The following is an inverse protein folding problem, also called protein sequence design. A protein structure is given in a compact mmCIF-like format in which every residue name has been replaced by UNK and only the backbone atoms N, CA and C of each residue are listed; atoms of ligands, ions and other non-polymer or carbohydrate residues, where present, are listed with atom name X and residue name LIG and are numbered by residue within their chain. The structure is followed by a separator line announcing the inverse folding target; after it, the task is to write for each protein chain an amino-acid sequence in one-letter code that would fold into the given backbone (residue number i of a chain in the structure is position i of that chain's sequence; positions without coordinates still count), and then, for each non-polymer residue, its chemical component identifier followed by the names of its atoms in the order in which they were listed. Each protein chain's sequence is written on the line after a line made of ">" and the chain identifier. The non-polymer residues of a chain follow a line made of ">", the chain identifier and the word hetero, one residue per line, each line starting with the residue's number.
data_IF_998059750288
#
_entry.id   IF_998059750288
#
_cell.length_a   1.000
_cell.length_b   1.000
_cell.length_c   1.000
_cell.angle_alpha   90.00
_cell.angle_beta   90.00
_cell.angle_gamma   90.00
#
_symmetry.space_group_name_H-M   'P 1'
#
loop_
_entity.id
_entity.type
_entity.pdbx_description
1 polymer ?
#
# COMPACT_ATOMS: atom_id res chain seq x y z
N UNK A 1 -45.34 -40.90 23.73
CA UNK A 1 -45.31 -41.35 22.91
C UNK A 1 -46.74 -40.84 21.70
N UNK A 2 -46.69 -40.24 21.14
CA UNK A 2 -47.92 -39.85 20.55
C UNK A 2 -47.99 -38.06 19.82
N UNK A 3 -46.89 -38.09 18.58
CA UNK A 3 -46.74 -36.96 17.68
C UNK A 3 -45.82 -37.38 16.91
N UNK A 4 -45.46 -38.55 16.14
CA UNK A 4 -44.57 -39.54 15.25
C UNK A 4 -44.87 -39.37 13.98
N UNK A 5 -46.62 -39.83 14.12
CA UNK A 5 -47.34 -40.86 12.30
C UNK A 5 -47.72 -39.17 11.56
N UNK A 6 -47.80 -37.89 12.07
CA UNK A 6 -48.55 -37.48 11.04
C UNK A 6 -47.41 -36.49 9.73
N UNK A 7 -45.93 -36.85 10.01
CA UNK A 7 -45.05 -36.20 9.16
C UNK A 7 -44.88 -36.65 7.75
N UNK A 8 -45.70 -38.02 7.67
CA UNK A 8 -44.96 -39.01 6.78
C UNK A 8 -46.38 -39.20 5.47
N UNK A 9 -47.75 -38.39 6.01
CA UNK A 9 -48.62 -38.46 4.50
C UNK A 9 -48.53 -37.49 4.00
N UNK A 10 -48.14 -36.08 3.83
CA UNK A 10 -47.64 -35.04 3.10
C UNK A 10 -47.08 -35.14 2.17
N UNK A 11 -45.57 -35.71 2.07
CA UNK A 11 -45.15 -36.23 0.86
C UNK A 11 -45.18 -37.14 -0.05
N UNK A 12 -46.43 -37.52 -0.37
CA UNK A 12 -46.79 -38.47 -1.05
C UNK A 12 -47.38 -37.76 -2.33
N UNK A 13 -48.33 -36.67 -2.09
CA UNK A 13 -49.33 -36.22 -3.07
C UNK A 13 -48.44 -35.07 -3.89
N UNK A 14 -47.43 -34.74 -4.35
CA UNK A 14 -46.85 -33.94 -4.65
C UNK A 14 -46.05 -34.01 -5.74
N UNK A 15 -45.84 -35.72 -6.23
CA UNK A 15 -44.80 -36.07 -6.70
C UNK A 15 -45.62 -37.07 -8.19
N UNK A 16 -46.99 -36.94 -8.15
CA UNK A 16 -47.49 -36.65 -9.57
C UNK A 16 -48.40 -36.54 -10.30
N UNK A 17 -47.68 -34.28 -10.27
CA UNK A 17 -48.41 -33.74 -11.39
C UNK A 17 -47.56 -32.91 -12.24
N UNK A 18 -46.77 -33.63 -12.75
CA UNK A 18 -45.20 -32.75 -13.92
C UNK A 18 -45.32 -33.66 -14.81
N UNK A 19 -46.01 -33.93 -15.24
CA UNK A 19 -45.30 -35.19 -16.57
C UNK A 19 -46.35 -34.64 -17.51
N UNK A 20 -46.56 -33.49 -18.52
CA UNK A 20 -47.48 -33.67 -19.58
C UNK A 20 -47.46 -31.77 -20.20
N UNK A 21 -46.05 -31.50 -20.66
CA UNK A 21 -46.08 -30.15 -21.07
C UNK A 21 -45.52 -30.19 -22.08
N UNK A 22 -46.10 -31.02 -22.89
CA UNK A 22 -45.30 -31.37 -24.63
C UNK A 22 -45.15 -30.14 -25.11
N UNK A 23 -43.73 -30.25 -25.60
CA UNK A 23 -42.77 -29.55 -26.40
C UNK A 23 -43.46 -29.30 -27.78
N UNK A 24 -43.68 -27.84 -27.64
CA UNK A 24 -44.10 -27.67 -29.19
C UNK A 24 -42.87 -26.74 -29.87
N UNK A 25 -41.89 -27.33 -30.58
CA UNK A 25 -40.97 -26.75 -31.86
C UNK A 25 -41.11 -26.44 -32.44
N UNK A 26 -41.62 -24.94 -32.31
CA UNK A 26 -42.07 -24.17 -33.79
C UNK A 26 -40.94 -23.73 -34.04
N UNK A 27 -40.74 -24.52 -35.44
CA UNK A 27 -39.42 -24.05 -36.56
C UNK A 27 -39.88 -22.80 -36.96
N UNK A 28 -39.14 -21.53 -36.47
CA UNK A 28 -39.46 -20.74 -36.91
C UNK A 28 -38.45 -20.48 -37.72
N UNK A 29 -38.08 -20.56 -38.87
CA UNK A 29 -36.49 -20.27 -39.98
C UNK A 29 -35.80 -19.21 -39.42
N UNK A 30 -34.83 -19.37 -38.58
CA UNK A 30 -33.92 -18.42 -38.03
C UNK A 30 -32.68 -18.20 -39.36
N UNK A 31 -33.10 -17.30 -40.45
CA UNK A 31 -31.25 -16.94 -40.74
C UNK A 31 -30.13 -16.44 -39.50
N UNK A 32 -29.89 -17.25 -39.23
CA UNK A 32 -28.52 -17.32 -37.84
C UNK A 32 -28.05 -16.06 -38.42
N UNK A 33 -27.80 -15.22 -38.30
CA UNK A 33 -26.52 -14.08 -38.33
C UNK A 33 -25.82 -14.84 -36.53
N UNK A 34 -24.74 -15.04 -37.36
CA UNK A 34 -23.86 -15.84 -35.91
C UNK A 34 -23.43 -14.79 -35.23
N UNK A 35 -24.55 -14.56 -34.04
CA UNK A 35 -23.79 -13.44 -33.26
C UNK A 35 -22.84 -14.10 -32.09
N UNK A 36 -21.88 -13.53 -32.17
CA UNK A 36 -20.82 -13.95 -30.77
C UNK A 36 -21.31 -13.33 -29.64
N UNK A 37 -21.93 -14.34 -28.54
CA UNK A 37 -22.64 -14.10 -27.58
C UNK A 37 -21.39 -14.40 -26.14
N UNK A 38 -21.24 -13.09 -25.23
CA UNK A 38 -20.53 -12.95 -23.92
C UNK A 38 -21.32 -14.00 -23.06
N UNK A 39 -20.62 -14.78 -22.23
CA UNK A 39 -21.62 -15.59 -21.03
C UNK A 39 -20.70 -15.45 -19.78
N UNK A 40 -21.17 -15.42 -18.85
CA UNK A 40 -20.42 -15.21 -17.35
C UNK A 40 -19.85 -17.01 -17.38
N UNK A 41 -19.05 -16.80 -17.21
CA UNK A 41 -18.12 -18.25 -17.17
C UNK A 41 -18.34 -18.45 -15.57
N UNK A 42 -19.47 -19.51 -15.74
CA UNK A 42 -20.05 -20.20 -14.33
C UNK A 42 -18.28 -21.04 -14.70
N UNK A 43 -18.02 -22.00 -13.71
CA UNK A 43 -17.04 -23.24 -13.61
C UNK A 43 -17.44 -24.30 -14.70
N UNK A 44 -18.34 -24.61 -15.04
CA UNK A 44 -19.23 -25.43 -15.43
C UNK A 44 -19.76 -25.21 -17.55
N UNK A 45 -19.35 -24.22 -17.57
CA UNK A 45 -20.13 -23.98 -18.92
C UNK A 45 -18.11 -23.59 -19.79
N UNK A 46 -17.17 -23.78 -19.95
CA UNK A 46 -15.74 -23.76 -20.71
C UNK A 46 -16.17 -24.41 -21.83
N UNK A 47 -17.10 -23.76 -22.66
CA UNK A 47 -16.82 -24.33 -23.95
C UNK A 47 -15.41 -24.78 -24.77
N UNK A 48 -15.27 -25.51 -25.20
CA UNK A 48 -14.29 -25.96 -25.70
C UNK A 48 -13.54 -24.69 -26.76
N UNK A 49 -14.18 -23.94 -27.29
CA UNK A 49 -13.73 -22.91 -28.26
C UNK A 49 -14.23 -21.46 -27.30
N UNK A 50 -14.15 -20.97 -26.23
CA UNK A 50 -14.37 -19.61 -25.65
C UNK A 50 -12.97 -18.98 -25.34
N UNK A 51 -12.98 -17.98 -25.57
CA UNK A 51 -11.92 -17.23 -25.02
C UNK A 51 -12.23 -16.41 -23.49
N UNK A 52 -11.04 -16.79 -22.33
CA UNK A 52 -11.74 -16.20 -21.05
C UNK A 52 -10.90 -14.84 -21.08
N UNK A 53 -11.75 -13.87 -20.62
CA UNK A 53 -10.98 -12.81 -19.97
C UNK A 53 -11.70 -12.25 -18.51
N UNK A 54 -10.80 -11.44 -17.67
CA UNK A 54 -11.19 -11.18 -16.07
C UNK A 54 -11.69 -9.62 -16.35
N UNK A 55 -12.42 -9.02 -15.29
CA UNK A 55 -12.25 -7.72 -15.29
C UNK A 55 -11.50 -7.41 -14.29
N UNK A 56 -10.84 -6.19 -14.06
CA UNK A 56 -10.60 -5.82 -12.49
C UNK A 56 -10.92 -5.48 -11.58
N UNK A 57 -10.51 -5.11 -10.27
CA UNK A 57 -11.12 -4.61 -9.01
C UNK A 57 -9.68 -3.63 -8.76
N UNK A 58 -10.19 -2.58 -8.14
CA UNK A 58 -9.06 -2.01 -7.02
C UNK A 58 -8.76 -2.27 -5.89
N UNK A 59 -7.68 -2.57 -5.48
CA UNK A 59 -6.50 -3.20 -4.50
C UNK A 59 -6.06 -1.67 -3.84
N UNK A 60 -6.02 -1.53 -2.52
CA UNK A 60 -5.94 -0.25 -1.61
C UNK A 60 -4.80 -0.83 -1.25
N UNK A 61 -3.54 -0.44 -1.63
CA UNK A 61 -2.22 -0.14 -0.78
C UNK A 61 -2.05 0.76 0.06
N UNK A 62 -1.55 0.84 1.45
CA UNK A 62 -1.63 1.68 2.13
C UNK A 62 -0.44 1.39 2.92
N UNK A 63 0.65 2.44 2.70
CA UNK A 63 2.40 2.53 3.25
C UNK A 63 1.67 3.30 4.28
N UNK A 64 2.11 2.92 5.78
CA UNK A 64 1.77 3.52 7.08
C UNK A 64 3.37 3.68 7.21
N UNK A 65 4.38 5.34 7.62
CA UNK A 65 5.76 4.88 8.23
C UNK A 65 5.55 5.40 9.42
N UNK A 66 6.35 4.57 10.63
CA UNK A 66 6.73 5.53 12.08
C UNK A 66 8.24 6.11 12.14
N UNK A 67 8.32 7.14 12.72
CA UNK A 67 9.91 7.02 13.14
C UNK A 67 10.06 7.09 14.51
N UNK A 68 11.03 6.03 14.80
CA UNK A 68 11.50 5.87 16.36
C UNK A 68 12.93 6.95 16.70
N UNK A 69 12.70 7.50 17.48
CA UNK A 69 13.49 8.03 18.31
C UNK A 69 13.99 7.12 19.75
N UNK A 70 15.44 6.97 19.48
CA UNK A 70 15.90 6.15 20.73
C UNK A 70 16.95 7.23 21.19
N UNK A 71 16.90 7.58 22.25
CA UNK A 71 17.74 8.35 23.31
C UNK A 71 18.41 7.50 23.84
N UNK A 72 19.59 7.84 24.67
CA UNK A 72 20.94 7.22 25.69
C UNK A 72 21.50 8.20 26.30
N UNK A 73 21.48 7.84 27.49
CA UNK A 73 21.79 8.97 28.31
C UNK A 73 23.59 8.55 28.27
N UNK A 74 24.54 9.44 28.34
CA UNK A 74 25.97 9.43 28.92
C UNK A 74 26.16 8.67 29.43
N UNK A 75 27.40 8.03 29.28
CA UNK A 75 28.10 7.88 31.06
C UNK A 75 28.35 8.68 31.97
N UNK A 76 28.47 9.79 31.71
CA UNK A 76 29.19 10.90 32.48
C UNK A 76 27.93 12.14 32.31
N UNK A 77 26.80 11.76 31.90
CA UNK A 77 25.73 12.81 32.09
C UNK A 77 25.44 13.54 33.30
N UNK A 78 25.81 13.41 34.83
CA UNK A 78 25.74 13.62 35.64
C UNK A 78 26.51 14.95 36.37
N UNK A 79 27.42 14.89 35.08
CA UNK A 79 28.64 15.74 35.49
C UNK A 79 28.86 16.91 34.32
N UNK A 80 27.61 16.64 33.62
CA UNK A 80 27.96 17.46 32.36
C UNK A 80 27.61 19.21 32.65
N UNK A 81 26.61 19.33 33.63
CA UNK A 81 26.91 21.14 34.26
C UNK A 81 27.82 21.63 34.54
N UNK A 82 28.53 20.67 35.72
CA UNK A 82 29.79 20.86 36.18
C UNK A 82 31.03 20.82 35.36
N UNK A 83 31.19 20.44 34.67
CA UNK A 83 32.50 20.34 33.74
C UNK A 83 32.06 20.88 32.56
N UNK A 84 30.75 21.02 31.48
CA UNK A 84 30.88 21.60 30.32
C UNK A 84 29.98 23.12 30.19
N UNK A 85 29.53 23.22 31.75
CA UNK A 85 28.00 23.95 31.16
C UNK A 85 26.72 23.61 30.84
N UNK A 86 26.77 22.47 30.52
CA UNK A 86 25.65 21.96 29.70
C UNK A 86 24.17 21.18 31.00
N UNK A 87 23.33 21.75 30.77
CA UNK A 87 22.05 21.26 31.57
C UNK A 87 21.46 20.61 31.03
N UNK A 88 20.82 20.51 29.68
CA UNK A 88 20.49 20.12 28.80
C UNK A 88 20.98 18.75 28.51
N UNK A 89 20.80 17.46 28.83
CA UNK A 89 21.05 16.37 28.58
C UNK A 89 20.68 14.85 28.85
N UNK A 90 20.06 14.26 27.95
CA UNK A 90 19.71 12.57 28.50
C UNK A 90 20.01 12.24 29.72
N UNK A 91 18.86 12.28 30.28
CA UNK A 91 18.97 11.65 31.82
C UNK A 91 18.55 9.84 32.37
N UNK A 92 18.07 9.61 31.18
CA UNK A 92 17.38 8.29 31.28
C UNK A 92 17.20 7.54 29.67
N UNK A 93 17.21 6.45 29.49
CA UNK A 93 17.08 6.01 27.83
C UNK A 93 15.63 5.57 28.19
N UNK A 94 15.38 6.43 26.41
CA UNK A 94 13.98 6.48 25.90
C UNK A 94 13.65 6.01 24.65
N UNK A 95 12.61 4.84 23.99
CA UNK A 95 13.08 4.60 23.06
C UNK A 95 10.96 5.25 22.71
N UNK A 96 10.83 6.24 22.09
CA UNK A 96 9.41 6.70 21.37
C UNK A 96 9.22 6.97 20.03
N UNK A 97 8.00 6.26 19.35
CA UNK A 97 7.62 6.23 18.27
C UNK A 97 6.54 7.65 17.96
N UNK A 98 6.63 7.61 16.79
CA UNK A 98 5.39 8.76 15.58
C UNK A 98 5.18 8.18 14.39
N UNK A 99 4.03 8.46 14.31
CA UNK A 99 3.79 8.76 13.00
C UNK A 99 4.25 9.35 11.55
N UNK A 100 5.14 8.83 10.98
CA UNK A 100 5.60 10.14 10.32
C UNK A 100 4.71 10.60 8.78
N UNK A 101 4.62 9.43 8.26
CA UNK A 101 4.02 9.52 6.54
C UNK A 101 3.04 8.31 6.54
N UNK A 102 1.78 9.03 6.32
CA UNK A 102 0.75 7.41 5.61
C UNK A 102 0.70 8.09 4.33
N UNK A 103 0.43 6.85 3.17
CA UNK A 103 0.39 7.39 2.08
C UNK A 103 -0.75 6.19 1.70
N UNK A 104 -2.21 6.32 0.67
CA UNK A 104 -3.07 5.67 0.01
C UNK A 104 -2.70 5.72 -1.44
N UNK A 105 -2.67 4.28 -2.16
CA UNK A 105 -2.40 4.10 -3.70
C UNK A 105 -3.60 3.22 -4.15
N UNK A 106 -3.98 2.93 -4.97
CA UNK A 106 -5.06 2.55 -5.95
C UNK A 106 -3.76 1.08 -6.86
N UNK A 107 -4.55 0.25 -7.24
CA UNK A 107 -3.87 -0.51 -7.97
C UNK A 107 -5.09 -1.37 -8.78
N UNK A 108 -4.95 -1.83 -9.93
CA UNK A 108 -5.71 -3.14 -9.95
C UNK A 108 -5.58 -4.21 -10.21
N UNK A 109 -6.52 -4.79 -9.94
CA UNK A 109 -6.18 -6.73 -9.98
C UNK A 109 -7.11 -7.23 -10.24
N UNK A 110 -6.81 -8.51 -10.72
CA UNK A 110 -7.64 -9.20 -11.35
C UNK A 110 -9.20 -10.15 -10.12
N UNK A 111 -10.32 -9.60 -10.90
CA UNK A 111 -11.45 -10.25 -10.22
C UNK A 111 -12.06 -11.58 -10.49
N UNK A 112 -11.21 -12.46 -9.79
CA UNK A 112 -11.77 -14.10 -9.79
C UNK A 112 -13.31 -13.96 -10.08
N UNK A 113 -14.12 -13.39 -9.42
CA UNK A 113 -15.41 -13.40 -9.64
C UNK A 113 -16.21 -12.94 -10.75
N UNK A 114 -15.63 -12.00 -11.62
CA UNK A 114 -15.66 -11.17 -13.04
C UNK A 114 -15.03 -11.96 -13.81
N UNK A 115 -15.41 -13.19 -14.05
CA UNK A 115 -14.93 -14.09 -15.52
C UNK A 115 -15.63 -14.24 -16.22
N UNK A 116 -15.50 -13.80 -17.85
CA UNK A 116 -16.75 -13.84 -18.53
C UNK A 116 -15.70 -14.88 -19.92
N UNK A 117 -16.99 -15.41 -20.77
CA UNK A 117 -15.88 -16.70 -21.56
C UNK A 117 -16.56 -15.71 -23.15
N UNK A 118 -16.20 -15.42 -24.34
CA UNK A 118 -16.51 -15.14 -25.44
C UNK A 118 -16.50 -16.22 -26.39
N UNK A 119 -17.40 -16.50 -26.63
CA UNK A 119 -17.57 -18.23 -27.65
C UNK A 119 -16.86 -17.91 -28.82
N UNK A 120 -16.16 -18.38 -29.63
CA UNK A 120 -15.34 -18.13 -30.89
C UNK A 120 -15.87 -19.36 -32.02
N UNK A 121 -17.00 -18.81 -32.88
CA UNK A 121 -17.40 -19.56 -33.81
C UNK A 121 -16.57 -19.67 -34.74
N UNK A 122 -16.56 -20.49 -35.56
CA UNK A 122 -16.09 -21.20 -37.05
C UNK A 122 -17.17 -19.54 -38.40
N UNK A 123 -17.98 -19.27 -37.96
CA UNK A 123 -18.99 -18.21 -38.53
C UNK A 123 -18.73 -16.73 -38.19
N UNK A 124 -18.15 -16.63 -36.98
CA UNK A 124 -18.06 -15.29 -36.45
C UNK A 124 -16.55 -14.68 -36.66
N UNK A 125 -16.60 -13.67 -37.25
CA UNK A 125 -15.17 -13.40 -37.38
C UNK A 125 -14.49 -13.29 -35.79
N UNK A 126 -13.30 -14.16 -35.36
CA UNK A 126 -12.66 -13.88 -33.92
C UNK A 126 -12.51 -12.13 -33.30
N UNK A 127 -12.55 -11.88 -32.46
CA UNK A 127 -12.04 -10.58 -31.65
C UNK A 127 -10.64 -11.00 -31.44
N UNK A 128 -10.20 -10.05 -31.76
CA UNK A 128 -8.58 -9.96 -30.91
C UNK A 128 -8.60 -9.19 -29.81
N UNK A 129 -8.59 -10.25 -28.48
CA UNK A 129 -8.90 -9.79 -27.43
C UNK A 129 -7.46 -10.08 -26.84
N UNK A 130 -6.72 -8.42 -26.26
CA UNK A 130 -5.61 -8.61 -25.52
C UNK A 130 -6.01 -8.22 -24.13
N UNK A 131 -4.89 -8.89 -23.36
CA UNK A 131 -5.18 -8.95 -21.72
C UNK A 131 -4.21 -8.76 -21.00
N UNK A 132 -4.02 -8.84 -20.38
CA UNK A 132 -2.78 -8.55 -19.15
C UNK A 132 -2.02 -9.63 -18.89
N UNK A 133 -0.91 -10.13 -18.47
CA UNK A 133 -0.11 -11.93 -18.06
C UNK A 133 -1.29 -12.15 -16.69
N UNK A 134 -2.24 -11.49 -15.77
CA UNK A 134 -3.02 -11.98 -15.42
C UNK A 134 -4.45 -12.48 -15.94
N UNK A 135 -4.70 -11.93 -17.40
CA UNK A 135 -6.14 -12.44 -17.99
C UNK A 135 -6.64 -11.18 -18.29
N UNK A 136 -6.66 -10.02 -17.24
CA UNK A 136 -7.49 -8.59 -17.50
C UNK A 136 -7.55 -8.09 -18.80
N UNK A 137 -8.81 -8.00 -19.45
CA UNK A 137 -9.26 -7.20 -20.87
C UNK A 137 -8.54 -5.91 -20.76
N UNK A 138 -7.92 -5.33 -21.64
CA UNK A 138 -7.53 -4.09 -21.97
C UNK A 138 -7.61 -3.77 -23.47
N UNK A 139 -8.16 -4.94 -24.10
CA UNK A 139 -8.48 -4.10 -25.76
C UNK A 139 -9.15 -4.94 -26.49
N UNK A 140 -9.74 -4.59 -27.16
CA UNK A 140 -10.54 -5.53 -28.35
C UNK A 140 -10.50 -4.76 -30.14
N UNK A 141 -9.81 -5.76 -30.68
CA UNK A 141 -9.36 -4.96 -32.16
C UNK A 141 -8.56 -3.91 -32.01
N UNK A 142 -8.02 -3.59 -30.71
CA UNK A 142 -7.02 -2.32 -30.88
C UNK A 142 -5.18 -3.11 -30.26
N UNK A 143 -4.12 -2.08 -30.53
CA UNK A 143 -3.30 -2.67 -29.91
C UNK A 143 -3.34 -1.89 -28.14
N UNK A 144 -2.61 -3.08 -27.30
CA UNK A 144 -2.59 -2.55 -26.45
C UNK A 144 -2.48 -1.20 -25.98
N UNK A 145 -3.24 -0.43 -24.93
CA UNK A 145 -3.04 1.02 -24.68
C UNK A 145 -1.74 1.23 -23.95
N UNK A 146 -0.87 2.10 -24.46
CA UNK A 146 0.52 2.41 -23.44
C UNK A 146 -0.80 2.65 -22.20
N UNK A 147 -0.64 2.02 -21.24
CA UNK A 147 0.00 2.43 -19.87
C UNK A 147 -0.20 3.61 -19.58
N UNK A 148 -1.39 4.74 -19.19
CA UNK A 148 -1.24 5.84 -18.48
C UNK A 148 -0.14 5.59 -17.00
N UNK A 149 1.11 5.47 -17.41
CA UNK A 149 2.37 5.50 -16.46
C UNK A 149 2.39 6.97 -16.05
N UNK A 150 0.48 7.00 -15.18
CA UNK A 150 1.74 7.92 -13.78
C UNK A 150 2.62 6.86 -12.86
N UNK A 151 3.95 7.72 -12.73
CA UNK A 151 4.61 7.27 -12.21
C UNK A 151 4.44 6.76 -10.92
N UNK A 152 4.32 5.48 -10.49
CA UNK A 152 3.99 4.69 -9.32
C UNK A 152 4.97 5.32 -8.27
N UNK A 153 4.66 6.08 -7.49
CA UNK A 153 6.12 6.40 -6.55
C UNK A 153 6.31 5.36 -5.69
N UNK A 154 7.56 5.53 -6.06
CA UNK A 154 8.40 4.31 -5.56
C UNK A 154 8.63 4.30 -4.38
N UNK A 155 7.67 3.60 -3.38
CA UNK A 155 7.79 4.31 -1.84
C UNK A 155 9.26 3.44 -1.45
N UNK A 156 10.24 4.55 -1.41
CA UNK A 156 11.17 3.70 -0.35
C UNK A 156 10.46 3.05 0.58
N UNK A 157 10.79 1.47 0.82
CA UNK A 157 10.17 0.35 1.93
C UNK A 157 11.41 0.56 2.86
N UNK A 158 11.36 1.54 3.67
CA UNK A 158 12.73 1.93 4.21
C UNK A 158 12.91 0.45 5.23
N UNK A 159 14.35 -0.17 4.55
CA UNK A 159 15.20 -0.99 5.34
C UNK A 159 14.61 -1.02 6.76
N UNK A 160 13.97 -2.53 7.42
CA UNK A 160 13.95 -2.77 8.26
C UNK A 160 14.93 -2.25 9.19
N UNK A 161 15.29 -1.05 9.72
CA UNK A 161 16.19 -0.31 10.33
C UNK A 161 16.34 -1.76 11.83
N UNK A 162 17.15 -3.16 11.14
CA UNK A 162 17.66 -3.63 12.77
C UNK A 162 17.58 -2.78 14.26
N UNK A 163 17.01 -3.40 15.50
CA UNK A 163 16.78 -2.27 16.12
C UNK A 163 18.49 -1.85 16.84
N UNK A 164 18.57 -0.35 16.53
CA UNK A 164 19.83 0.25 16.32
C UNK A 164 19.86 0.66 17.83
N UNK A 165 21.34 -0.42 18.48
CA UNK A 165 21.38 -0.33 19.86
C UNK A 165 22.07 1.49 19.28
N UNK A 166 21.96 2.20 20.48
CA UNK A 166 23.54 3.26 20.63
C UNK A 166 24.05 2.90 22.12
N UNK A 167 25.08 3.17 20.96
CA UNK A 167 26.64 2.71 21.48
C UNK A 167 27.53 4.21 22.19
N UNK A 168 28.26 3.88 22.68
CA UNK A 168 29.20 5.31 22.96
C UNK A 168 31.06 4.76 22.80
N UNK A 169 31.41 5.02 22.16
CA UNK A 169 32.94 4.86 21.71
C UNK A 169 33.61 5.76 22.88
N UNK A 170 34.14 4.72 24.09
CA UNK A 170 34.85 4.89 24.75
C UNK A 170 36.59 4.58 24.52
N UNK A 171 36.98 4.96 23.62
CA UNK A 171 38.39 4.53 23.01
C UNK A 171 38.60 5.70 22.69
N UNK A 172 38.16 6.65 22.02
CA UNK A 172 37.59 8.66 22.12
C UNK A 172 39.06 8.73 23.47
N UNK A 173 38.72 8.17 24.55
CA UNK A 173 39.26 9.07 25.56
C UNK A 173 40.96 8.39 25.61
N UNK A 174 41.60 9.57 26.00
CA UNK A 174 43.30 9.59 26.81
C UNK A 174 43.07 8.48 27.77
N UNK A 175 44.36 7.89 27.68
CA UNK A 175 44.69 6.76 28.05
C UNK A 175 44.57 6.61 29.69
N UNK A 176 44.71 7.99 30.35
CA UNK A 176 44.56 8.37 31.78
C UNK A 176 43.42 8.44 32.00
N UNK A 177 42.06 8.78 31.48
CA UNK A 177 40.60 8.62 31.00
C UNK A 177 40.27 7.12 31.35
N UNK A 178 40.73 6.36 30.57
CA UNK A 178 40.88 4.89 30.64
C UNK A 178 41.70 4.58 32.05
N UNK A 179 42.50 4.47 32.49
CA UNK A 179 42.91 3.99 33.24
C UNK A 179 42.45 4.33 35.09
N UNK A 180 41.44 5.90 34.86
CA UNK A 180 41.02 6.13 36.44
C UNK A 180 40.29 5.59 37.15
N UNK A 181 40.26 5.43 38.08
CA UNK A 181 39.55 4.40 39.07
C UNK A 181 38.47 4.76 39.25
N UNK A 182 37.85 6.35 39.24
CA UNK A 182 36.26 6.31 39.09
C UNK A 182 35.40 7.20 38.17
N UNK A 183 34.46 6.90 37.82
CA UNK A 183 33.93 7.49 37.15
C UNK A 183 34.06 9.54 37.14
N UNK A 184 33.57 9.73 38.42
CA UNK A 184 34.32 11.50 38.33
C UNK A 184 35.55 12.27 37.97
N UNK A 185 36.61 11.39 38.12
CA UNK A 185 37.86 11.35 37.54
C UNK A 185 37.88 11.17 36.00
N UNK A 186 37.07 10.30 35.18
CA UNK A 186 37.35 10.01 33.70
C UNK A 186 36.12 10.98 33.29
N UNK A 187 35.03 11.55 34.06
CA UNK A 187 34.49 12.88 33.53
C UNK A 187 35.67 13.71 33.33
N UNK A 188 35.84 14.31 34.48
CA UNK A 188 37.20 15.69 34.22
C UNK A 188 38.01 15.40 33.14
N UNK A 189 38.59 14.13 32.93
CA UNK A 189 39.76 13.88 32.51
C UNK A 189 39.06 14.02 30.38
N UNK A 190 38.18 13.48 30.78
CA UNK A 190 37.16 13.30 29.15
C UNK A 190 36.80 14.83 28.98
N UNK A 191 36.25 15.97 29.91
CA UNK A 191 36.65 17.27 29.90
C UNK A 191 37.23 18.28 29.26
N UNK A 192 38.11 17.74 29.91
CA UNK A 192 39.87 18.22 29.78
C UNK A 192 40.13 18.01 28.24
N UNK A 193 39.90 16.81 27.89
CA UNK A 193 40.22 16.49 26.30
C UNK A 193 39.65 17.30 25.45
N UNK A 194 38.32 17.77 26.00
CA UNK A 194 37.26 18.40 25.07
C UNK A 194 37.85 19.79 24.79
N UNK A 195 38.57 20.23 25.84
CA UNK A 195 38.68 21.98 25.81
C UNK A 195 39.98 21.80 25.48
N UNK A 196 40.88 21.03 25.33
CA UNK A 196 41.87 20.31 24.53
C UNK A 196 41.69 20.55 23.13
N UNK A 197 40.65 20.19 22.44
CA UNK A 197 40.07 20.12 20.92
C UNK A 197 39.81 21.21 21.01
N UNK A 198 38.86 21.98 21.33
CA UNK A 198 38.21 23.37 21.85
C UNK A 198 39.91 24.41 21.18
N UNK A 199 40.36 24.55 21.55
CA UNK A 199 41.66 25.23 21.64
C UNK A 199 42.72 24.81 20.72
N UNK A 200 42.81 23.91 20.19
CA UNK A 200 43.74 23.58 18.96
C UNK A 200 42.75 23.88 17.57
N UNK A 201 41.36 23.63 18.09
CA UNK A 201 40.65 24.24 16.65
C UNK A 201 40.84 25.70 16.85
N UNK A 202 40.77 26.09 17.80
CA UNK A 202 41.00 27.82 17.65
C UNK A 202 42.26 28.35 17.30
N UNK A 203 43.26 27.80 17.84
CA UNK A 203 44.63 27.64 17.42
C UNK A 203 44.66 27.80 16.02
N UNK A 204 44.42 26.09 15.08
CA UNK A 204 44.20 26.39 13.60
C UNK A 204 43.66 27.42 12.83
N UNK A 205 42.32 28.06 13.26
CA UNK A 205 41.58 28.70 12.89
C UNK A 205 42.15 30.40 12.93
N UNK A 206 42.64 30.56 13.85
CA UNK A 206 43.41 31.83 14.73
C UNK A 206 44.92 31.98 12.97
N UNK A 207 45.42 30.53 13.21
CA UNK A 207 46.67 30.94 11.55
C UNK A 207 48.06 30.68 12.30
N UNK A 208 47.81 30.78 14.06
CA UNK A 208 48.73 30.76 14.90
C UNK A 208 49.87 29.34 14.84
N UNK A 209 49.51 28.62 13.73
CA UNK A 209 50.21 27.65 13.35
C UNK A 209 51.49 27.94 12.45
N UNK A 210 53.11 27.69 12.79
CA UNK A 210 54.31 28.06 12.22
C UNK A 210 54.14 27.43 10.40
N UNK A 211 53.59 25.92 10.31
CA UNK A 211 53.27 25.96 9.34
C UNK A 211 51.36 25.58 9.01
N UNK A 212 50.71 26.14 8.59
CA UNK A 212 49.37 26.14 8.10
C UNK A 212 49.31 24.94 7.18
N UNK A 213 48.75 23.96 6.89
CA UNK A 213 48.25 22.81 5.81
C UNK A 213 47.28 23.60 4.78
N UNK A 214 47.68 23.35 3.76
CA UNK A 214 47.20 23.38 2.56
C UNK A 214 45.29 22.82 3.15
N UNK A 215 44.85 23.99 2.09
CA UNK A 215 42.93 24.20 2.54
C UNK A 215 42.43 22.95 2.24
N UNK A 216 42.84 21.57 1.55
CA UNK A 216 42.15 20.46 1.55
C UNK A 216 42.04 19.75 3.02
N UNK A 217 43.59 19.68 3.34
CA UNK A 217 44.13 19.27 4.54
C UNK A 217 43.83 19.88 5.81
N UNK A 218 43.17 21.01 5.93
CA UNK A 218 42.53 22.18 7.19
C UNK A 218 41.58 21.54 7.38
N UNK A 219 40.87 21.64 6.01
CA UNK A 219 39.56 20.84 6.20
C UNK A 219 39.32 19.74 6.92
N UNK A 220 40.12 18.43 6.54
CA UNK A 220 39.87 16.78 6.55
C UNK A 220 40.34 17.61 7.82
N UNK A 221 41.62 18.30 8.72
CA UNK A 221 41.55 18.15 10.54
C UNK A 221 40.52 18.95 11.38
N UNK A 222 39.74 19.64 10.78
CA UNK A 222 39.30 20.49 11.49
C UNK A 222 37.77 19.86 11.87
N UNK A 223 37.60 18.87 10.28
CA UNK A 223 36.21 17.39 10.58
C UNK A 223 36.39 16.66 11.52
N UNK A 224 38.37 16.48 11.79
CA UNK A 224 38.45 15.20 12.48
C UNK A 224 38.18 15.67 13.93
N UNK A 225 38.09 16.61 14.20
CA UNK A 225 38.38 17.86 15.32
C UNK A 225 36.76 17.47 16.00
N UNK A 226 36.02 17.81 14.99
CA UNK A 226 34.59 18.37 14.87
C UNK A 226 34.20 16.31 15.67
N UNK A 227 34.38 15.62 14.51
CA UNK A 227 33.87 14.20 15.09
C UNK A 227 34.93 13.69 16.17
N UNK A 228 35.86 13.82 16.95
CA UNK A 228 36.59 13.52 18.00
C UNK A 228 35.44 14.72 19.20
N UNK A 229 35.31 16.00 19.01
CA UNK A 229 34.56 16.79 20.15
C UNK A 229 33.32 15.91 19.87
N UNK A 230 32.66 16.12 19.50
CA UNK A 230 31.48 15.27 19.48
C UNK A 230 31.18 13.79 19.73
N UNK A 231 32.43 12.97 19.60
CA UNK A 231 32.05 11.72 20.30
C UNK A 231 32.07 12.01 21.77
N UNK A 232 33.17 12.84 22.07
CA UNK A 232 33.29 12.68 23.79
C UNK A 232 32.20 14.01 24.30
N UNK A 233 31.75 14.84 23.63
CA UNK A 233 30.65 15.54 24.29
C UNK A 233 29.22 14.72 24.45
N UNK A 234 29.29 13.73 23.66
CA UNK A 234 28.12 12.72 23.86
C UNK A 234 28.26 11.98 24.98
N UNK A 235 29.68 11.79 25.51
CA UNK A 235 29.63 10.67 26.36
C UNK A 235 28.61 11.65 27.78
N UNK A 236 28.37 13.00 27.56
CA UNK A 236 28.34 14.25 28.95
C UNK A 236 26.73 14.26 28.47
N UNK A 237 25.95 14.52 27.30
CA UNK A 237 24.92 15.24 26.65
C UNK A 237 23.96 13.93 26.51
N UNK A 238 24.69 12.82 25.88
CA UNK A 238 23.57 11.47 25.35
C UNK A 238 23.68 11.75 24.01
N UNK A 239 23.52 10.48 23.37
CA UNK A 239 23.04 10.43 21.74
C UNK A 239 21.39 10.25 21.95
N UNK A 240 21.35 10.35 20.92
CA UNK A 240 19.37 10.17 19.89
C UNK A 240 20.11 9.66 18.74
N UNK A 241 19.12 8.82 18.14
CA UNK A 241 19.39 7.81 16.89
C UNK A 241 18.12 7.84 16.43
N UNK A 242 17.47 8.34 15.06
CA UNK A 242 16.46 8.23 14.63
C UNK A 242 15.91 7.43 13.90
N UNK A 243 15.19 6.29 13.31
CA UNK A 243 15.25 5.52 12.42
C UNK A 243 13.98 5.27 11.95
N UNK A 244 13.26 5.24 10.19
CA UNK A 244 12.06 5.03 10.24
C UNK A 244 11.95 3.64 10.03
N UNK A 245 9.97 2.88 9.73
CA UNK A 245 9.65 1.38 9.89
C UNK A 245 8.44 1.31 8.95
N UNK A 246 8.20 0.77 7.96
CA UNK A 246 7.36 1.22 7.08
C UNK A 246 6.51 -0.05 7.09
N UNK A 247 5.37 0.18 7.27
CA UNK A 247 4.24 -1.20 6.82
C UNK A 247 3.75 -1.03 5.73
N UNK A 248 3.28 -1.93 5.03
CA UNK A 248 2.40 -1.97 4.25
C UNK A 248 1.09 -2.58 4.01
N UNK A 249 0.04 -2.15 4.25
CA UNK A 249 -1.15 -2.91 3.95
C UNK A 249 -2.03 -3.24 2.63
N UNK A 250 -2.29 -4.21 2.20
CA UNK A 250 -3.16 -4.62 1.30
C UNK A 250 -4.56 -4.79 1.01
N UNK A 251 -5.81 -4.14 0.87
CA UNK A 251 -6.97 -4.16 0.89
C UNK A 251 -7.94 -3.84 -0.48
N UNK A 252 -8.74 -4.83 -0.34
CA UNK A 252 -9.79 -5.15 -1.14
C UNK A 252 -11.34 -4.28 -0.85
N UNK A 253 -11.78 -3.85 -0.75
CA UNK A 253 -12.75 -3.32 -0.10
C UNK A 253 -14.24 -3.73 -0.89
N UNK A 254 -15.20 -4.58 -0.49
CA UNK A 254 -15.84 -5.28 -1.38
C UNK A 254 -16.99 -4.33 -1.10
N UNK A 255 -16.96 -3.35 -0.17
CA UNK A 255 -18.47 -2.49 0.03
C UNK A 255 -17.95 -0.96 0.87
N UNK A 256 -18.80 0.01 0.91
CA UNK A 256 -18.49 0.97 1.44
C UNK A 256 -17.96 0.93 2.75
N UNK A 257 -16.84 1.48 3.24
CA UNK A 257 -16.02 1.08 4.65
C UNK A 257 -16.45 2.45 5.64
N UNK A 258 -16.83 2.50 6.66
CA UNK A 258 -16.90 3.49 7.61
C UNK A 258 -16.11 3.42 8.85
N UNK A 259 -15.04 3.97 9.07
CA UNK A 259 -14.46 3.99 9.91
C UNK A 259 -13.84 2.92 10.61
N UNK A 260 -13.07 2.09 9.73
CA UNK A 260 -12.58 0.86 10.21
C UNK A 260 -10.88 0.78 10.85
N UNK A 261 -10.95 0.54 12.03
CA UNK A 261 -9.66 0.37 12.07
C UNK A 261 -8.43 -0.71 11.63
N UNK A 262 -7.54 0.52 10.84
CA UNK A 262 -6.69 -0.52 9.72
C UNK A 262 -5.97 -0.90 10.58
N UNK A 263 -4.43 0.06 11.62
CA UNK A 263 -3.91 -0.43 12.45
C UNK A 263 -3.92 0.77 13.51
N UNK A 264 -3.01 0.85 14.38
CA UNK A 264 -2.67 1.36 15.56
C UNK A 264 -1.05 2.24 15.50
N UNK A 265 -1.40 2.97 16.39
CA UNK A 265 -0.11 4.01 16.05
C UNK A 265 0.01 4.10 18.30
N UNK A 266 1.38 3.19 18.65
CA UNK A 266 2.03 3.10 19.64
C UNK A 266 2.97 3.83 19.86
N UNK A 267 3.52 5.03 20.82
CA UNK A 267 4.23 6.31 21.50
C UNK A 267 5.57 4.91 21.60
N UNK A 268 5.18 3.42 22.27
CA UNK A 268 6.12 2.56 23.00
C UNK A 268 6.75 1.45 21.71
N UNK A 269 5.58 0.94 20.77
CA UNK A 269 5.67 0.02 20.34
C UNK A 269 5.81 0.00 18.50
N UNK A 270 5.48 1.21 17.77
CA UNK A 270 5.27 2.14 16.89
C UNK A 270 4.25 1.35 16.66
N UNK A 271 4.02 1.05 15.17
CA UNK A 271 2.55 0.61 14.20
C UNK A 271 2.78 -1.04 14.92
N UNK A 272 1.40 -0.89 15.14
CA UNK A 272 0.55 -2.34 15.74
C UNK A 272 -0.42 -2.64 15.40
N UNK A 273 -0.97 -3.80 15.04
CA UNK A 273 -2.05 -4.39 14.56
C UNK A 273 -3.48 -3.68 14.92
N UNK A 274 -4.59 -3.76 14.46
CA UNK A 274 -5.83 -3.14 14.93
C UNK A 274 -6.36 -3.64 16.10
N UNK A 275 -6.17 -5.02 16.40
CA UNK A 275 -6.75 -5.56 17.96
C UNK A 275 -6.06 -5.04 19.14
N UNK A 276 -4.44 -4.59 19.09
CA UNK A 276 -3.39 -4.31 19.80
C UNK A 276 -4.24 -3.02 20.75
N UNK A 277 -4.73 -2.55 21.48
CA UNK A 277 -5.21 -1.32 22.49
C UNK A 277 -4.27 -0.61 22.91
N UNK A 278 -3.31 -0.52 22.86
CA UNK A 278 -2.00 -0.10 23.51
C UNK A 278 -1.64 1.18 22.79
N UNK A 279 -1.84 1.24 21.38
CA UNK A 279 -1.91 2.09 20.68
C UNK A 279 -3.63 3.29 19.84
N UNK A 280 -2.95 4.00 19.61
CA UNK A 280 -4.13 4.95 18.96
C UNK A 280 -4.67 4.65 17.52
N UNK A 281 -6.10 4.34 17.47
CA UNK A 281 -6.79 3.93 16.44
C UNK A 281 -6.39 4.71 14.84
N UNK A 282 -5.80 4.59 13.93
CA UNK A 282 -5.59 5.09 12.37
C UNK A 282 -7.02 3.84 11.69
N UNK A 283 -8.06 5.28 11.36
CA UNK A 283 -9.10 4.35 10.20
C UNK A 283 -8.93 4.58 9.07
N UNK A 284 -9.51 4.05 8.54
CA UNK A 284 -9.88 3.85 6.97
C UNK A 284 -11.66 4.08 6.77
N UNK A 285 -11.82 4.97 5.86
CA UNK A 285 -12.95 5.30 5.10
C UNK A 285 -13.06 4.91 3.69
N UNK A 286 -14.25 4.35 3.46
CA UNK A 286 -14.16 4.08 2.04
C UNK A 286 -15.42 4.51 1.54
N UNK A 287 -15.80 5.88 1.52
CA UNK A 287 -17.15 6.45 0.50
C UNK A 287 -17.59 6.42 -0.59
N UNK A 288 -18.05 6.05 -1.41
CA UNK A 288 -18.62 5.39 -2.62
C UNK A 288 -20.07 6.58 -2.96
N UNK A 289 -20.15 7.30 -4.24
CA UNK A 289 -21.68 8.01 -4.26
C UNK A 289 -22.40 6.83 -4.53
N UNK A 290 -23.52 6.99 -4.16
CA UNK A 290 -24.85 6.21 -4.45
C UNK A 290 -24.94 6.17 -5.92
N UNK A 291 -24.35 5.51 -7.30
CA UNK A 291 -24.36 5.48 -8.13
C UNK A 291 -25.57 4.62 -8.75
N UNK A 292 -26.34 5.48 -9.86
CA UNK A 292 -27.41 5.05 -10.76
C UNK A 292 -27.17 3.31 -10.60
N UNK A 293 -27.87 2.64 -11.10
CA UNK A 293 -27.97 1.25 -10.90
C UNK A 293 -27.36 1.05 -12.65
N UNK A 294 -26.47 0.28 -12.90
CA UNK A 294 -26.33 0.24 -14.36
C UNK A 294 -27.39 0.20 -15.25
N UNK A 295 -27.72 1.01 -16.27
CA UNK A 295 -28.21 1.26 -17.22
C UNK A 295 -28.97 0.06 -18.14
N UNK A 296 -28.02 -1.13 -18.06
CA UNK A 296 -28.44 -2.08 -19.12
C UNK A 296 -28.43 -3.49 -18.15
N UNK A 297 -29.44 -4.29 -17.70
CA UNK A 297 -29.56 -5.20 -17.09
C UNK A 297 -28.47 -6.31 -18.29
N UNK A 298 -27.69 -7.41 -18.17
CA UNK A 298 -27.06 -8.12 -18.80
C UNK A 298 -28.16 -9.15 -19.30
N UNK A 299 -28.47 -9.43 -20.03
CA UNK A 299 -29.73 -10.02 -20.34
C UNK A 299 -30.96 -9.43 -21.11
N UNK A 300 -31.27 -8.00 -20.98
CA UNK A 300 -32.21 -7.25 -21.81
C UNK A 300 -32.02 -7.34 -23.58
N UNK A 301 -32.71 -8.31 -24.47
CA UNK A 301 -33.01 -8.34 -25.50
C UNK A 301 -32.28 -8.38 -27.00
N UNK A 302 -30.89 -7.73 -26.74
CA UNK A 302 -29.83 -7.68 -27.54
C UNK A 302 -28.47 -8.61 -26.65
N UNK A 303 -27.99 -9.70 -27.85
CA UNK A 303 -26.67 -9.73 -27.36
C UNK A 303 -25.36 -9.21 -26.93
N UNK A 304 -25.19 -9.81 -25.50
CA UNK A 304 -23.79 -8.75 -24.71
C UNK A 304 -22.75 -9.37 -26.20
N UNK A 305 -22.05 -8.20 -26.82
CA UNK A 305 -20.68 -8.49 -27.17
C UNK A 305 -19.48 -8.49 -26.26
N UNK A 306 -19.21 -7.66 -25.35
CA UNK A 306 -17.61 -7.54 -24.12
C UNK A 306 -18.64 -6.59 -23.12
N UNK A 307 -18.39 -7.74 -22.13
CA UNK A 307 -18.61 -6.73 -20.45
C UNK A 307 -17.43 -5.91 -20.23
N UNK A 308 -17.41 -4.91 -19.39
CA UNK A 308 -16.58 -4.36 -19.13
C UNK A 308 -16.93 -3.27 -17.26
N UNK A 309 -16.08 -2.67 -16.79
CA UNK A 309 -16.76 -2.17 -15.95
C UNK A 309 -17.26 -0.42 -15.79
N UNK A 310 -17.83 -0.16 -14.72
CA UNK A 310 -18.21 1.72 -14.60
C UNK A 310 -17.98 1.40 -13.14
N UNK A 311 -16.61 1.95 -12.98
CA UNK A 311 -16.03 2.36 -11.82
C UNK A 311 -16.76 3.66 -11.50
N UNK A 312 -16.68 3.38 -9.35
CA UNK A 312 -17.36 4.29 -9.07
C UNK A 312 -15.81 5.19 -8.61
N UNK A 313 -16.09 6.82 -8.26
CA UNK A 313 -15.10 7.56 -7.79
C UNK A 313 -15.41 7.36 -6.50
N UNK A 314 -14.42 6.50 -5.67
CA UNK A 314 -14.62 6.26 -4.44
C UNK A 314 -13.60 7.29 -3.36
N UNK A 315 -14.37 7.87 -2.51
CA UNK A 315 -13.19 8.60 -1.70
C UNK A 315 -12.65 7.66 -0.83
N UNK A 316 -11.27 7.55 -0.65
CA UNK A 316 -10.58 6.94 0.64
C UNK A 316 -9.66 8.20 1.37
N UNK A 317 -10.12 8.12 2.51
CA UNK A 317 -9.80 9.02 3.75
C UNK A 317 -9.23 7.63 5.13
N UNK A 318 -8.00 8.07 5.25
CA UNK A 318 -7.26 7.76 6.35
C UNK A 318 -6.86 8.87 7.62
N UNK A 319 -7.84 8.79 8.59
CA UNK A 319 -7.67 9.43 9.66
C UNK A 319 -7.57 9.11 11.10
N UNK A 320 -6.79 9.62 11.71
CA UNK A 320 -6.84 9.62 13.36
C UNK A 320 -7.99 10.10 14.20
N UNK A 321 -8.21 10.19 15.66
CA UNK A 321 -8.82 10.74 16.03
C UNK A 321 -9.17 12.14 15.91
N UNK A 322 -7.81 13.13 15.38
CA UNK A 322 -7.86 14.95 15.13
C UNK A 322 -7.86 15.14 13.60
N UNK A 323 -6.96 14.75 13.04
CA UNK A 323 -6.71 14.68 11.64
C UNK A 323 -6.89 13.57 10.47
N UNK A 324 -7.06 14.44 9.06
CA UNK A 324 -6.99 13.46 7.65
C UNK A 324 -5.81 13.45 7.50
N UNK A 325 -4.82 11.91 7.96
CA UNK A 325 -3.67 11.61 7.75
C UNK A 325 -3.41 11.40 5.81
N UNK A 326 -4.19 10.88 5.11
CA UNK A 326 -4.60 10.73 3.56
C UNK A 326 -5.79 10.84 3.24
N UNK A 327 -5.59 11.17 1.70
CA UNK A 327 -7.39 11.34 1.02
C UNK A 327 -6.74 11.35 -0.21
N UNK A 328 -7.56 10.31 -0.81
CA UNK A 328 -7.63 10.04 -2.61
C UNK A 328 -8.55 9.77 -2.92
N UNK A 329 -8.82 10.53 -4.14
CA UNK A 329 -10.10 9.96 -5.21
C UNK A 329 -9.81 8.69 -5.73
N UNK A 330 -10.37 7.57 -6.09
CA UNK A 330 -9.73 6.44 -6.69
C UNK A 330 -10.82 5.71 -7.38
N UNK A 331 -10.66 4.62 -8.82
CA UNK A 331 -11.56 4.52 -9.29
C UNK A 331 -12.03 2.88 -8.98
N UNK A 332 -13.00 2.92 -8.06
CA UNK A 332 -13.70 1.65 -7.23
C UNK A 332 -14.68 0.69 -8.58
N UNK A 333 -14.02 -0.34 -8.93
CA UNK A 333 -14.84 -0.90 -10.08
C UNK A 333 -15.81 -1.99 -9.15
N UNK A 334 -15.35 -2.19 -8.29
CA UNK A 334 -16.27 -3.45 -7.54
C UNK A 334 -17.35 -2.70 -6.69
N UNK A 335 -17.28 -1.09 -6.16
CA UNK A 335 -18.15 0.03 -6.20
C UNK A 335 -19.03 0.72 -6.70
N UNK A 336 -18.80 -0.32 -8.13
CA UNK A 336 -19.66 0.41 -9.42
C UNK A 336 -20.16 -0.36 -9.55
N UNK A 337 -20.90 -0.38 -11.08
CA UNK A 337 -21.39 -1.34 -12.04
C UNK A 337 -20.30 -2.37 -12.95
N UNK A 338 -21.48 -2.49 -13.69
CA UNK A 338 -20.75 -3.65 -15.24
C UNK A 338 -21.82 -3.01 -15.88
N UNK A 339 -21.36 -3.02 -17.30
CA UNK A 339 -22.08 -2.71 -18.29
C UNK A 339 -21.51 -3.44 -19.60
N UNK A 340 -22.37 -3.29 -20.73
CA UNK A 340 -22.18 -3.96 -21.84
C UNK A 340 -22.37 -4.05 -23.37
N UNK A 341 -21.22 -4.13 -23.81
CA UNK A 341 -21.20 -3.15 -25.76
C UNK A 341 -22.22 -4.43 -26.16
N UNK A 342 -22.90 -3.76 -27.39
CA UNK A 342 -23.43 -4.77 -28.19
C UNK A 342 -22.75 -5.27 -29.16
N UNK A 343 -23.50 -7.06 -29.53
CA UNK A 343 -22.74 -7.39 -29.99
C UNK A 343 -22.58 -7.02 -31.64
N UNK A 344 -23.51 -6.09 -31.93
CA UNK A 344 -23.25 -5.33 -33.51
C UNK A 344 -22.42 -5.15 -33.53
N UNK A 345 -21.83 -4.39 -32.85
CA UNK A 345 -20.69 -3.50 -32.70
C UNK A 345 -19.58 -3.63 -33.39
N UNK A 346 -19.33 -5.09 -33.16
CA UNK A 346 -18.12 -5.91 -33.49
C UNK A 346 -18.25 -6.64 -34.82
N UNK A 347 -19.82 -6.39 -35.47
CA UNK A 347 -19.97 -7.07 -37.06
C UNK A 347 -19.03 -6.19 -38.07
N UNK A 348 -18.09 -6.91 -38.24
CA UNK A 348 -17.23 -6.78 -39.70
C UNK A 348 -16.04 -6.50 -39.29
N UNK A 349 -15.38 -6.48 -38.00
CA UNK A 349 -13.74 -6.35 -37.57
C UNK A 349 -13.48 -5.28 -37.22
N UNK A 350 -14.32 -3.94 -37.66
CA UNK A 350 -14.00 -2.86 -37.90
C UNK A 350 -13.76 -2.05 -36.50
N UNK A 351 -14.55 -1.99 -35.16
CA UNK A 351 -14.94 -1.55 -34.44
C UNK A 351 -13.74 -1.95 -33.47
N UNK A 352 -13.11 -0.86 -32.92
CA UNK A 352 -11.63 -0.86 -32.17
C UNK A 352 -12.14 -0.09 -30.49
N UNK A 353 -12.34 -1.24 -29.33
CA UNK A 353 -12.25 -0.67 -28.03
C UNK A 353 -10.77 -0.94 -27.15
N UNK A 354 -10.99 0.22 -26.26
CA UNK A 354 -9.57 0.35 -25.67
C UNK A 354 -10.39 0.56 -24.13
N UNK A 355 -9.90 -0.45 -23.20
CA UNK A 355 -10.86 -0.18 -21.85
C UNK A 355 -9.57 0.59 -20.71
N UNK A 356 -9.63 1.49 -19.56
CA UNK A 356 -8.47 1.67 -18.20
C UNK A 356 -7.95 0.19 -18.25
N UNK A 357 -7.41 0.99 -17.23
CA UNK A 357 -6.47 -0.73 -16.14
C UNK A 357 -7.31 -0.86 -15.15
N UNK A 358 -8.56 -0.17 -15.37
CA UNK A 358 -9.90 -0.40 -14.25
C UNK A 358 -10.83 -0.79 -14.99
N UNK A 359 -10.56 -1.45 -15.89
CA UNK A 359 -11.56 -2.08 -17.14
C UNK A 359 -13.15 -1.04 -17.55
N UNK A 360 -12.60 0.61 -17.64
CA UNK A 360 -13.61 1.21 -17.51
C UNK A 360 -13.31 1.61 -19.35
N UNK A 361 -14.45 1.45 -20.16
CA UNK A 361 -14.47 2.22 -21.52
C UNK A 361 -13.54 3.51 -21.71
N UNK A 362 -12.47 3.43 -22.46
CA UNK A 362 -11.24 4.47 -22.78
C UNK A 362 -11.94 5.15 -23.77
N UNK A 363 -12.13 4.17 -24.71
CA UNK A 363 -12.15 4.54 -26.39
C UNK A 363 -13.16 3.97 -26.66
N UNK A 364 -14.09 3.91 -28.13
CA UNK A 364 -14.61 3.36 -29.35
C UNK A 364 -14.05 3.95 -30.66
N UNK A 365 -13.49 3.01 -31.59
CA UNK A 365 -13.34 3.98 -32.92
C UNK A 365 -13.65 2.84 -33.71
N UNK A 366 -13.88 3.38 -35.21
CA UNK A 366 -13.93 2.58 -36.29
C UNK A 366 -13.00 2.89 -36.98
#
# INVERSE_FOLDING_TARGET
>A
MRNFVVCKQMFQVMAKKSLMGLVVWLLVGANGVAQTAVVAADSSAAADNAVLYYLPKTELVVLAEAECTVQQNGPFYKYAERYLGVSDVVTAPTKTWRLNRVCVQAQPVRDEQKCYAVAVNKKTTAYYLQTTDDGVLVAVNAPTPTPDLQPQPTWPVAAEAADTVVTFDMAQLGEEALVASSVPKMAELAAKQIYQIRESRAALLAGDNETLPDGAALGVMLQRLDEAERELVALFVGKYVTYCRSVVYSIVPDKPVERDVLFRMSRFEGIVAADNLIGEPVYLSVTAPKQPTCRRAVGAEAPCGIVYNVPTAAVVELSDCVSVLAHAVVPMPQLGGVDCLPAMLFDGNATRVTLTEYGALKSISR
#
